data_IF_257849097740
#
_entry.id   IF_257849097740
#
_cell.length_a   1.000
_cell.length_b   1.000
_cell.length_c   1.000
_cell.angle_alpha   90.00
_cell.angle_beta   90.00
_cell.angle_gamma   90.00
#
_symmetry.space_group_name_H-M   'P 1'
#
loop_
_entity.id
_entity.type
_entity.pdbx_description
1 polymer ?
#
# COMPACT_ATOMS: atom_id res chain seq x y z
N UNK A 1 23.55 -3.93 -23.25
CA UNK A 1 23.21 -4.29 -22.01
C UNK A 1 22.72 -5.52 -21.53
N UNK A 2 23.31 -6.81 -20.97
CA UNK A 2 22.77 -8.10 -21.69
C UNK A 2 21.57 -8.06 -19.93
N UNK A 3 21.01 -9.72 -20.04
CA UNK A 3 19.53 -9.54 -19.79
C UNK A 3 19.97 -9.62 -17.86
N UNK A 4 21.31 -10.46 -18.02
CA UNK A 4 22.06 -10.90 -16.77
C UNK A 4 22.38 -9.39 -15.32
N UNK A 5 22.53 -8.34 -16.71
CA UNK A 5 23.19 -7.26 -16.31
C UNK A 5 21.73 -6.32 -15.51
N UNK A 6 20.71 -6.22 -16.32
CA UNK A 6 19.42 -5.60 -16.14
C UNK A 6 19.41 -6.32 -14.71
N UNK A 7 19.33 -7.56 -14.50
CA UNK A 7 18.12 -8.75 -12.62
C UNK A 7 19.45 -8.24 -12.17
N UNK A 8 20.63 -7.86 -12.41
CA UNK A 8 22.02 -7.50 -11.38
C UNK A 8 21.32 -6.08 -10.56
N UNK A 9 21.52 -5.01 -11.46
CA UNK A 9 20.83 -3.52 -11.09
C UNK A 9 19.46 -3.71 -10.45
N UNK A 10 18.63 -4.14 -11.21
CA UNK A 10 17.21 -4.53 -10.68
C UNK A 10 17.17 -5.10 -8.53
N UNK A 11 18.47 -6.42 -9.10
CA UNK A 11 18.19 -7.38 -7.41
C UNK A 11 19.37 -5.64 -6.10
N UNK A 12 19.93 -4.90 -6.68
CA UNK A 12 20.64 -3.93 -6.07
C UNK A 12 19.95 -2.77 -6.07
N UNK A 13 19.06 -2.95 -6.65
CA UNK A 13 18.39 -1.01 -6.31
C UNK A 13 17.96 -0.86 -5.31
N UNK A 14 17.98 0.47 -4.56
CA UNK A 14 17.72 0.49 -2.62
C UNK A 14 16.71 0.47 -3.00
N UNK A 15 15.57 0.55 -3.53
CA UNK A 15 14.19 0.59 -3.51
C UNK A 15 13.63 -1.22 -3.53
N UNK A 16 14.45 -1.82 -3.59
CA UNK A 16 14.06 -3.48 -3.12
C UNK A 16 14.82 -3.53 -2.07
N UNK A 17 16.20 -3.56 -1.70
CA UNK A 17 17.42 -4.26 -1.10
C UNK A 17 16.85 -3.54 0.19
N UNK A 18 16.00 -2.61 0.47
CA UNK A 18 15.88 -2.10 1.76
C UNK A 18 14.34 -2.40 2.33
N UNK A 19 14.15 -3.42 1.72
CA UNK A 19 13.08 -4.52 2.02
C UNK A 19 13.63 -5.61 2.67
N UNK A 20 14.71 -5.68 2.62
CA UNK A 20 14.76 -7.04 2.88
C UNK A 20 14.59 -7.86 3.98
N UNK A 21 14.72 -6.95 5.37
CA UNK A 21 14.07 -7.24 6.63
C UNK A 21 12.53 -7.54 6.37
N UNK A 22 11.72 -7.61 5.68
CA UNK A 22 10.49 -8.29 5.47
C UNK A 22 11.04 -9.80 5.45
N UNK A 23 11.33 -10.53 4.95
CA UNK A 23 12.14 -12.13 5.56
C UNK A 23 12.37 -12.23 6.55
N UNK A 24 12.62 -11.45 7.44
CA UNK A 24 13.10 -12.19 9.06
C UNK A 24 11.64 -11.95 9.71
N UNK A 25 10.71 -11.00 9.45
CA UNK A 25 9.57 -10.90 9.59
C UNK A 25 8.25 -12.26 9.07
N UNK A 26 8.86 -12.38 8.00
CA UNK A 26 8.43 -13.74 7.59
C UNK A 26 8.75 -14.84 8.41
N UNK A 27 9.69 -14.92 8.52
CA UNK A 27 10.44 -16.39 8.95
C UNK A 27 9.88 -16.20 10.43
N UNK A 28 10.10 -15.27 11.93
CA UNK A 28 10.10 -15.01 12.96
C UNK A 28 8.06 -15.73 12.84
N UNK A 29 6.99 -15.44 11.69
CA UNK A 29 5.68 -15.79 12.01
C UNK A 29 5.65 -17.15 11.09
N UNK A 30 6.87 -17.09 10.75
CA UNK A 30 6.44 -18.85 9.83
C UNK A 30 5.62 -20.05 10.65
N UNK A 31 6.35 -19.94 11.27
CA UNK A 31 5.48 -21.63 12.91
C UNK A 31 4.64 -21.07 13.74
N UNK A 32 3.27 -20.01 12.89
CA UNK A 32 1.94 -19.85 13.38
C UNK A 32 1.51 -20.96 12.60
N UNK A 33 0.58 -21.32 13.74
CA UNK A 33 -0.46 -22.91 13.42
C UNK A 33 -0.51 -23.14 12.38
N UNK A 34 -0.34 -24.46 11.45
CA UNK A 34 -1.22 -24.70 10.40
C UNK A 34 -2.71 -24.59 9.94
N UNK A 35 -3.27 -24.89 11.05
CA UNK A 35 -4.67 -24.67 11.14
C UNK A 35 -4.94 -23.36 10.90
N UNK A 36 -4.78 -22.09 11.29
CA UNK A 36 -4.94 -21.03 11.24
C UNK A 36 -4.66 -20.29 9.67
N UNK A 37 -3.56 -20.81 9.69
CA UNK A 37 -3.03 -20.53 7.99
C UNK A 37 -3.29 -21.67 7.11
N UNK A 38 -4.28 -22.68 7.15
CA UNK A 38 -4.99 -23.12 6.29
C UNK A 38 -5.76 -22.32 5.01
N UNK A 39 -6.17 -21.14 5.27
CA UNK A 39 -6.91 -20.59 4.33
C UNK A 39 -5.89 -19.42 4.04
N UNK A 40 -4.96 -19.46 4.09
CA UNK A 40 -3.79 -18.24 3.27
C UNK A 40 -3.50 -18.77 2.78
N UNK A 41 -3.44 -17.67 1.16
CA UNK A 41 -3.25 -18.76 -0.22
C UNK A 41 -1.89 -17.93 -0.37
N UNK A 42 -1.43 -16.78 -0.22
CA UNK A 42 -1.01 -15.50 0.04
C UNK A 42 -0.37 -14.93 0.66
N UNK A 43 0.67 -14.32 1.42
CA UNK A 43 1.45 -13.46 2.27
C UNK A 43 2.51 -12.97 2.11
N UNK A 44 3.28 -12.75 3.17
CA UNK A 44 4.65 -12.21 2.89
C UNK A 44 5.25 -11.89 1.33
N UNK A 45 5.47 -10.74 0.68
CA UNK A 45 5.82 -10.76 -0.78
C UNK A 45 5.32 -10.14 -1.62
N UNK A 46 3.65 -10.35 -1.28
CA UNK A 46 2.77 -9.78 -2.17
C UNK A 46 2.18 -7.96 -1.52
N UNK A 47 1.38 -7.48 -2.42
CA UNK A 47 1.14 -6.00 -2.34
C UNK A 47 0.33 -6.42 -0.92
N UNK A 48 -0.71 -7.39 -1.29
CA UNK A 48 -2.01 -7.93 0.01
C UNK A 48 -1.64 -9.52 0.26
N UNK A 49 -1.91 -10.04 1.40
CA UNK A 49 -2.39 -10.91 1.72
C UNK A 49 -3.95 -11.12 1.47
N UNK A 50 -3.61 -12.62 0.81
CA UNK A 50 -5.00 -13.29 0.18
C UNK A 50 -5.33 -14.53 0.78
N UNK A 51 -6.91 -14.69 1.59
CA UNK A 51 -7.03 -14.78 2.36
C UNK A 51 -8.41 -16.01 1.82
N UNK A 52 -8.34 -17.50 1.31
CA UNK A 52 -9.85 -18.14 0.78
C UNK A 52 -11.10 -17.82 1.49
N UNK A 53 -12.01 -17.22 0.91
CA UNK A 53 -13.34 -17.25 1.75
C UNK A 53 -14.52 -17.45 0.50
N UNK A 54 -15.35 -18.83 1.09
CA UNK A 54 -15.97 -19.41 0.30
C UNK A 54 -15.68 -19.12 -1.36
N UNK A 55 -16.29 -19.33 -2.24
CA UNK A 55 -15.78 -19.22 -3.98
C UNK A 55 -14.71 -17.72 -4.11
N UNK A 56 -14.44 -16.85 -3.44
CA UNK A 56 -13.50 -15.80 -3.68
C UNK A 56 -12.52 -15.65 -2.86
N UNK A 57 -11.79 -15.04 -2.62
CA UNK A 57 -10.41 -14.37 -2.13
C UNK A 57 -10.88 -12.72 -1.57
N UNK A 58 -10.40 -12.88 -0.21
CA UNK A 58 -10.16 -11.63 0.82
C UNK A 58 -8.82 -11.26 0.30
N UNK A 59 -8.68 -9.63 0.17
CA UNK A 59 -7.02 -9.27 0.36
C UNK A 59 -7.26 -8.34 1.66
N UNK A 60 -6.42 -8.15 1.78
CA UNK A 60 -5.74 -7.58 3.65
C UNK A 60 -4.76 -6.77 3.37
N UNK A 61 -4.24 -5.78 3.37
CA UNK A 61 -3.11 -4.60 3.37
C UNK A 61 -3.22 -3.82 4.24
N UNK A 62 -1.58 -3.24 4.78
CA UNK A 62 -1.72 -2.25 5.26
C UNK A 62 -0.37 -1.28 4.76
N UNK A 63 -0.95 -0.01 4.99
CA UNK A 63 0.53 0.80 4.31
C UNK A 63 0.72 1.78 5.99
N UNK A 64 1.84 2.36 5.93
CA UNK A 64 2.53 3.21 7.13
C UNK A 64 3.10 4.46 5.96
N UNK A 65 2.94 5.30 6.35
CA UNK A 65 3.13 6.47 5.53
C UNK A 65 4.58 7.16 6.15
N UNK A 66 5.28 7.51 5.30
CA UNK A 66 6.76 7.67 5.35
C UNK A 66 6.52 9.01 6.64
N UNK A 67 7.38 9.00 7.87
CA UNK A 67 7.05 10.05 8.76
C UNK A 67 7.48 11.71 8.26
N UNK A 68 8.18 11.54 7.81
CA UNK A 68 9.24 12.98 6.75
C UNK A 68 7.74 13.54 6.23
N UNK A 69 7.30 13.09 4.98
CA UNK A 69 6.17 13.03 4.60
C UNK A 69 5.11 13.41 5.16
N UNK A 70 4.44 12.67 6.33
CA UNK A 70 3.33 13.09 7.09
C UNK A 70 3.83 14.40 7.42
N UNK A 71 4.71 15.01 8.15
CA UNK A 71 5.56 15.82 9.12
C UNK A 71 5.29 17.17 8.14
N UNK A 72 5.75 16.71 6.88
CA UNK A 72 6.18 18.40 5.68
C UNK A 72 4.88 18.57 5.13
N UNK A 73 4.00 17.28 4.24
CA UNK A 73 2.23 17.84 3.40
C UNK A 73 1.77 16.66 3.88
N UNK A 74 0.96 17.15 5.19
CA UNK A 74 -0.32 16.18 6.07
C UNK A 74 -1.02 15.78 4.92
N UNK A 75 -2.02 16.97 4.16
CA UNK A 75 -2.92 16.91 3.17
C UNK A 75 -2.20 15.78 2.18
N UNK A 76 -1.27 16.20 1.47
CA UNK A 76 -1.24 15.05 0.57
C UNK A 76 -0.18 13.36 1.10
N UNK A 77 -0.18 13.71 2.51
CA UNK A 77 0.25 11.98 2.37
C UNK A 77 -1.40 11.52 3.13
N UNK A 78 -2.44 12.34 3.74
CA UNK A 78 -3.59 11.79 3.55
C UNK A 78 -3.97 10.67 2.42
N UNK A 79 -3.91 12.10 1.05
CA UNK A 79 -4.58 11.81 -0.25
C UNK A 79 -3.60 10.72 -1.03
N UNK A 80 -2.23 9.86 -0.61
CA UNK A 80 -1.43 9.22 -0.92
C UNK A 80 -1.37 8.14 0.09
N UNK A 81 -2.00 7.82 1.18
CA UNK A 81 -2.13 6.76 2.24
C UNK A 81 -3.33 5.89 1.68
N UNK A 82 -4.47 7.05 1.00
CA UNK A 82 -5.37 6.10 0.19
C UNK A 82 -5.29 5.09 -1.07
N UNK A 83 -4.44 5.86 -1.95
CA UNK A 83 -4.30 5.74 -3.13
C UNK A 83 -3.36 4.65 -3.37
N UNK A 84 -2.21 4.54 -2.15
CA UNK A 84 -1.08 3.23 -2.26
C UNK A 84 -1.71 2.31 -1.68
N UNK A 85 -2.95 2.44 -0.36
CA UNK A 85 -3.55 1.37 0.02
C UNK A 85 -4.63 0.66 -1.09
N UNK A 86 -5.41 1.35 -2.00
CA UNK A 86 -6.03 1.11 -3.18
C UNK A 86 -5.24 0.37 -4.31
N UNK A 87 -3.79 0.74 -4.59
CA UNK A 87 -3.13 0.43 -5.51
C UNK A 87 -2.83 -1.35 -5.16
N UNK A 88 -2.56 -1.65 -3.60
CA UNK A 88 -2.34 -3.00 -3.68
C UNK A 88 -3.30 -3.61 -3.60
N UNK A 89 -4.37 -3.38 -3.64
CA UNK A 89 -5.80 -4.06 -3.68
C UNK A 89 -5.94 -4.49 -5.42
N UNK A 90 -5.92 -3.63 -6.22
CA UNK A 90 -6.10 -3.78 -7.99
C UNK A 90 -4.93 -4.35 -7.96
N UNK A 91 -3.79 -4.15 -7.76
CA UNK A 91 -2.35 -4.99 -8.19
C UNK A 91 -2.73 -6.64 -7.84
N UNK A 92 -3.35 -7.46 -6.92
CA UNK A 92 -3.85 -8.67 -6.90
C UNK A 92 -5.22 -8.59 -7.85
N UNK A 93 -5.49 -7.88 -8.46
CA UNK A 93 -6.34 -8.52 -9.21
C UNK A 93 -7.93 -8.30 -8.39
N UNK A 94 -7.79 -7.38 -7.48
CA UNK A 94 -9.22 -7.33 -6.38
C UNK A 94 -9.63 -5.85 -6.75
N UNK A 95 -10.92 -5.58 -5.81
CA UNK A 95 -11.71 -4.70 -5.64
C UNK A 95 -11.83 -4.16 -4.39
N UNK A 96 -11.39 -2.74 -3.73
CA UNK A 96 -11.28 -2.42 -2.42
C UNK A 96 -12.59 -2.34 -2.25
N UNK A 97 -12.69 -3.06 -0.74
CA UNK A 97 -14.39 -2.71 -0.38
C UNK A 97 -13.89 -1.40 1.04
N UNK A 98 -13.60 -1.59 1.68
CA UNK A 98 -13.64 -0.33 3.13
C UNK A 98 -11.67 -0.07 3.22
N UNK A 99 -11.59 0.97 4.20
CA UNK A 99 -10.04 1.14 4.88
C UNK A 99 -10.56 1.48 6.42
N UNK A 100 -9.90 0.93 7.39
CA UNK A 100 -9.81 1.64 8.35
C UNK A 100 -7.76 2.21 8.20
N UNK A 101 -8.04 3.59 9.69
CA UNK A 101 -6.73 4.18 9.33
C UNK A 101 -6.29 3.98 11.43
N UNK A 102 -4.77 4.38 11.09
CA UNK A 102 -4.25 4.88 12.71
C UNK A 102 -3.80 6.07 12.65
N UNK A 103 -4.42 7.19 13.14
CA UNK A 103 -3.87 8.40 13.52
C UNK A 103 -3.14 8.80 14.77
N UNK A 104 -1.87 9.46 14.82
CA UNK A 104 -0.87 9.75 16.12
C UNK A 104 -0.95 11.46 15.56
N UNK A 105 -1.24 12.68 15.90
CA UNK A 105 -1.13 13.96 16.00
C UNK A 105 -0.94 14.51 17.16
N UNK A 106 -0.29 15.00 17.72
CA UNK A 106 -0.41 16.17 19.20
C UNK A 106 -1.00 17.47 18.00
N UNK A 107 -0.69 17.62 17.14
CA UNK A 107 -1.24 19.18 16.27
C UNK A 107 -2.43 19.16 15.76
N UNK A 108 -3.37 19.87 16.15
CA UNK A 108 -4.62 19.97 15.39
C UNK A 108 -4.75 20.01 13.74
N UNK A 109 -4.18 21.19 13.61
CA UNK A 109 -4.17 21.38 12.05
C UNK A 109 -2.92 20.51 11.26
N UNK A 110 -2.76 19.73 11.60
CA UNK A 110 -1.89 18.26 10.99
C UNK A 110 -2.88 17.06 10.64
N UNK A 111 -3.93 17.38 11.88
CA UNK A 111 -4.91 16.42 11.60
C UNK A 111 -6.03 16.55 10.73
N UNK A 112 -6.18 17.84 10.99
CA UNK A 112 -7.11 18.18 9.69
C UNK A 112 -6.98 18.42 8.58
N UNK A 113 -5.65 18.32 8.18
CA UNK A 113 -5.22 18.61 6.68
C UNK A 113 -4.87 17.20 6.58
N UNK A 114 -4.31 16.03 7.65
CA UNK A 114 -4.49 14.97 7.26
C UNK A 114 -6.08 14.31 6.89
N UNK A 115 -7.31 14.32 7.32
CA UNK A 115 -8.12 13.93 7.39
C UNK A 115 -9.02 14.06 6.14
N UNK A 116 -8.33 15.69 5.77
CA UNK A 116 -9.01 16.31 4.58
C UNK A 116 -8.74 15.49 3.07
N UNK A 117 -6.87 15.57 3.52
CA UNK A 117 -6.62 14.43 2.84
C UNK A 117 -6.63 13.35 2.44
N UNK A 118 -7.72 12.37 3.59
CA UNK A 118 -7.74 10.87 3.01
C UNK A 118 -9.74 11.57 2.95
N UNK A 119 -9.87 12.44 3.12
CA UNK A 119 -11.85 12.57 2.04
C UNK A 119 -11.61 12.72 1.12
N UNK A 120 -10.84 13.64 0.58
CA UNK A 120 -10.92 13.32 -0.90
C UNK A 120 -10.04 12.28 -1.60
N UNK A 121 -9.16 11.42 -1.26
CA UNK A 121 -8.63 10.60 -1.69
C UNK A 121 -9.86 9.03 -1.84
N UNK A 122 -10.38 9.12 -0.83
CA UNK A 122 -11.46 8.40 -0.86
C UNK A 122 -12.88 8.77 -1.84
N UNK A 123 -13.02 9.90 -1.54
CA UNK A 123 -14.00 10.13 -2.46
C UNK A 123 -13.66 9.78 -4.06
N UNK A 124 -11.72 10.14 -4.64
CA UNK A 124 -11.83 10.09 -5.91
C UNK A 124 -11.93 8.43 -6.34
N UNK A 125 -11.22 7.83 -5.15
CA UNK A 125 -11.46 6.59 -5.57
C UNK A 125 -12.80 5.84 -5.14
N UNK A 126 -13.32 6.27 -4.54
CA UNK A 126 -14.95 5.41 -3.94
C UNK A 126 -14.53 4.46 -3.52
N UNK A 127 -13.58 5.00 -2.24
CA UNK A 127 -13.58 3.30 -1.02
C UNK A 127 -14.05 4.07 0.00
N UNK A 128 -15.09 3.79 0.69
CA UNK A 128 -15.04 4.74 2.21
C UNK A 128 -13.82 3.96 3.94
N UNK A 129 -13.80 5.17 4.12
CA UNK A 129 -13.36 4.89 5.27
C UNK A 129 -14.27 4.37 6.55
N UNK A 130 -14.15 3.58 7.03
CA UNK A 130 -15.25 3.22 7.64
C UNK A 130 -14.85 3.09 9.34
N UNK A 131 -13.63 3.52 9.51
CA UNK A 131 -13.26 3.14 11.12
C UNK A 131 -12.13 3.40 11.30
N UNK A 132 -11.75 3.40 12.51
CA UNK A 132 -9.85 4.08 12.54
C UNK A 132 -9.47 4.26 14.55
N UNK A 133 -8.15 4.09 14.13
CA UNK A 133 -7.66 4.80 15.80
C UNK A 133 -7.51 6.32 15.84
N UNK A 134 -7.69 7.05 16.54
CA UNK A 134 -6.68 8.33 16.72
C UNK A 134 -6.03 8.12 18.34
N UNK A 135 -5.04 8.67 18.10
CA UNK A 135 -3.82 8.74 19.19
C UNK A 135 -3.82 10.36 19.45
N UNK A 136 -4.62 10.98 20.09
CA UNK A 136 -4.30 12.52 19.92
C UNK A 136 -3.40 13.22 20.97
N UNK A 137 -2.53 12.22 21.90
CA UNK A 137 -1.76 12.72 22.87
C UNK A 137 -0.50 12.14 21.89
N UNK A 138 -0.12 11.19 20.56
CA UNK A 138 1.08 11.55 19.94
C UNK A 138 2.13 12.64 19.58
N UNK A 139 3.40 12.27 19.84
CA UNK A 139 4.04 12.87 19.10
C UNK A 139 4.10 13.42 17.95
N UNK A 140 5.17 12.80 17.01
CA UNK A 140 5.22 13.46 15.86
C UNK A 140 4.12 12.61 15.08
N UNK A 141 3.85 13.15 13.98
CA UNK A 141 2.40 12.88 13.14
C UNK A 141 2.75 11.74 12.31
N UNK A 142 1.65 10.70 12.06
CA UNK A 142 2.01 9.37 11.88
C UNK A 142 0.07 9.06 11.33
N UNK A 143 0.71 7.93 10.16
CA UNK A 143 -0.46 8.07 9.18
C UNK A 143 -0.45 6.57 9.07
N UNK A 144 -1.29 5.18 9.43
CA UNK A 144 -1.18 4.06 8.55
C UNK A 144 -2.88 4.10 8.34
N UNK A 145 -2.73 3.07 6.85
CA UNK A 145 -4.22 2.78 6.85
C UNK A 145 -4.70 1.36 6.25
N UNK A 146 -5.52 0.44 6.50
CA UNK A 146 -5.16 -0.83 6.51
C UNK A 146 -6.96 -0.78 5.43
N UNK A 147 -7.06 -1.99 4.39
CA UNK A 147 -7.39 -2.05 3.73
C UNK A 147 -8.04 -2.98 3.28
N UNK A 148 -9.24 -3.75 2.94
CA UNK A 148 -10.05 -4.87 2.99
C UNK A 148 -10.91 -4.78 1.52
N UNK A 149 -10.08 -5.59 0.76
CA UNK A 149 -10.50 -6.25 -0.57
C UNK A 149 -11.36 -7.31 -0.83
N UNK A 150 -11.82 -7.38 -2.04
CA UNK A 150 -12.44 -9.35 -2.56
C UNK A 150 -11.64 -9.42 -3.89
N UNK A 151 -11.40 -10.55 -4.57
CA UNK A 151 -10.53 -10.75 -5.89
C UNK A 151 -11.58 -11.97 -6.03
N UNK A 152 -12.56 -12.34 -7.35
CA UNK A 152 -12.37 -13.53 -8.09
C UNK A 152 -11.23 -14.49 -8.49
N UNK A 153 -10.29 -13.52 -9.00
CA UNK A 153 -8.96 -14.62 -9.61
C UNK A 153 -7.83 -13.43 -8.65
N UNK A 154 -6.58 -13.80 -8.79
CA UNK A 154 -5.42 -13.33 -7.68
C UNK A 154 -4.38 -13.01 -9.04
N UNK A 155 -3.99 -12.03 -9.18
CA UNK A 155 -2.92 -11.72 -9.65
C UNK A 155 -1.99 -11.30 -9.09
N UNK A 156 -0.29 -12.26 -9.05
CA UNK A 156 0.50 -12.95 -8.22
C UNK A 156 1.81 -12.72 -8.78
N UNK A 157 2.72 -11.94 -8.09
CA UNK A 157 3.77 -11.61 -9.00
C UNK A 157 5.09 -12.91 -9.36
N UNK A 158 4.57 -13.88 -9.04
CA UNK A 158 5.34 -15.61 -8.71
C UNK A 158 4.57 -16.10 -9.99
N UNK A 159 3.20 -15.73 -10.74
CA UNK A 159 2.62 -16.17 -11.46
C UNK A 159 3.22 -15.41 -13.30
N UNK A 160 4.27 -15.25 -13.21
CA UNK A 160 4.66 -14.88 -14.16
C UNK A 160 5.44 -15.84 -14.77
N UNK A 161 4.94 -16.50 -16.52
CA UNK A 161 5.57 -17.31 -17.47
C UNK A 161 6.07 -16.97 -18.65
N UNK A 162 7.16 -17.58 -19.38
CA UNK A 162 8.08 -17.33 -20.56
C UNK A 162 6.89 -17.21 -21.11
N UNK A 163 6.64 -16.64 -22.26
CA UNK A 163 6.33 -16.60 -23.59
C UNK A 163 4.89 -15.14 -23.06
N UNK A 164 4.80 -14.63 -21.90
CA UNK A 164 3.85 -13.31 -21.69
C UNK A 164 4.51 -12.17 -22.19
N UNK A 165 3.71 -11.39 -22.72
CA UNK A 165 3.95 -9.92 -22.96
C UNK A 165 4.28 -9.21 -21.77
N UNK A 166 5.01 -8.31 -21.77
CA UNK A 166 5.57 -6.97 -20.27
C UNK A 166 4.91 -6.08 -21.12
N UNK A 167 3.80 -5.44 -20.41
CA UNK A 167 3.13 -4.62 -20.57
C UNK A 167 3.46 -3.26 -19.72
N UNK A 168 3.69 -2.55 -19.85
CA UNK A 168 4.34 -0.74 -19.32
C UNK A 168 2.88 0.38 -19.93
N UNK A 169 2.60 0.57 -18.49
CA UNK A 169 1.33 2.28 -19.23
C UNK A 169 2.08 2.73 -18.49
N UNK A 170 2.23 4.00 -19.17
CA UNK A 170 2.84 5.40 -18.35
C UNK A 170 1.93 6.40 -19.13
N UNK A 171 2.22 7.83 -18.21
CA UNK A 171 1.65 8.84 -18.81
C UNK A 171 2.46 9.45 -18.49
N UNK A 172 3.11 10.13 -19.66
CA UNK A 172 4.81 11.15 -19.87
C UNK A 172 4.07 12.53 -19.66
N UNK A 173 3.13 13.14 -19.64
CA UNK A 173 2.30 14.35 -20.10
C UNK A 173 1.67 14.57 -18.23
N UNK A 174 2.17 13.64 -17.25
CA UNK A 174 1.97 13.89 -15.78
C UNK A 174 2.36 15.55 -15.68
N UNK A 175 1.43 16.49 -14.82
CA UNK A 175 1.21 17.34 -13.99
C UNK A 175 2.23 17.81 -12.61
N UNK A 176 3.01 18.12 -12.74
CA UNK A 176 4.08 18.37 -11.33
C UNK A 176 3.00 19.45 -10.67
N UNK A 177 2.77 18.13 -9.86
CA UNK A 177 2.20 18.74 -8.62
C UNK A 177 2.46 19.82 -7.36
N UNK A 178 1.84 20.32 -6.69
CA UNK A 178 1.78 21.39 -5.76
C UNK A 178 3.20 20.52 -4.40
N UNK A 179 2.83 19.27 -4.09
CA UNK A 179 3.87 18.53 -3.19
C UNK A 179 5.21 19.07 -3.31
N UNK A 180 6.37 19.68 -2.40
CA UNK A 180 7.26 20.10 -2.43
C UNK A 180 8.56 18.63 -2.25
N UNK A 181 7.87 17.82 -1.15
CA UNK A 181 9.01 17.06 -0.80
C UNK A 181 9.03 15.97 -0.95
N UNK A 182 7.64 15.83 -1.56
CA UNK A 182 7.34 14.10 -2.55
C UNK A 182 7.26 14.27 -3.96
N UNK A 183 7.59 14.42 -4.89
CA UNK A 183 7.28 14.44 -6.24
C UNK A 183 6.45 13.18 -6.50
N UNK A 184 5.32 12.97 -6.65
CA UNK A 184 4.33 11.91 -6.65
C UNK A 184 2.86 12.38 -7.08
N UNK A 185 2.57 11.75 -8.30
CA UNK A 185 1.34 12.07 -8.85
C UNK A 185 -0.12 12.07 -7.73
N UNK A 186 0.60 10.84 -7.09
CA UNK A 186 -0.34 10.45 -5.82
C UNK A 186 -1.38 11.73 -4.89
N UNK A 187 -0.01 12.12 -4.81
CA UNK A 187 0.02 13.37 -3.99
C UNK A 187 -0.69 14.69 -4.08
N UNK A 188 -0.62 14.73 -5.86
CA UNK A 188 -0.59 16.13 -6.18
C UNK A 188 -2.07 15.86 -7.49
N UNK A 189 -3.01 14.92 -7.57
CA UNK A 189 -3.60 14.95 -8.25
C UNK A 189 -5.19 14.76 -7.71
#
# INVERSE_FOLDING_TARGET
MELKDIIHEIKCYPGITRKGPIGRVAEVLKNLDEEISSQLVTGFGEDAAAIRYQDHYLLLAAEGMWPQFVNAEPYAAGKAAIMASVNDIYSMGGRPLAMVNVISSAREDDFEQIMEGIRKGCQKLKVPMVGGHLNPDGGEPSLAVAILGTAQKLLQSTNARPGQNLVLAVDLDGIDGQCKSVVSWDANS
#
